data_IF_919797315408
#
_entry.id   IF_919797315408
#
_cell.length_a   1.000
_cell.length_b   1.000
_cell.length_c   1.000
_cell.angle_alpha   90.00
_cell.angle_beta   90.00
_cell.angle_gamma   90.00
#
_symmetry.space_group_name_H-M   'P 1'
#
loop_
_entity.id
_entity.type
_entity.pdbx_description
1 polymer ?
#
# COMPACT_ATOMS: atom_id res chain seq x y z
N UNK A 1 -37.19 -49.13 -1.62
CA UNK A 1 -36.93 -47.68 -0.93
C UNK A 1 -35.61 -47.50 -1.18
N UNK A 2 -34.90 -46.88 -1.70
CA UNK A 2 -33.61 -45.87 -1.50
C UNK A 2 -33.82 -44.62 -1.53
N UNK A 3 -33.16 -44.39 0.05
CA UNK A 3 -33.49 -43.56 1.14
C UNK A 3 -32.05 -42.72 0.61
N UNK A 4 -32.28 -41.50 -0.39
CA UNK A 4 -30.93 -41.11 -1.24
C UNK A 4 -30.98 -39.74 -0.76
N UNK A 5 -30.73 -39.67 1.19
CA UNK A 5 -30.82 -38.09 1.59
C UNK A 5 -29.68 -37.48 1.68
N UNK A 6 -28.95 -37.25 0.11
CA UNK A 6 -27.54 -36.15 0.02
C UNK A 6 -28.31 -35.37 -0.68
N UNK A 7 -28.35 -33.80 -0.84
CA UNK A 7 -28.14 -33.28 -1.63
C UNK A 7 -27.04 -33.03 -2.55
N UNK A 8 -27.55 -33.08 -4.06
CA UNK A 8 -26.11 -33.15 -4.86
C UNK A 8 -25.45 -31.33 -4.49
N UNK A 9 -24.45 -31.81 -4.44
CA UNK A 9 -23.26 -30.17 -4.15
C UNK A 9 -23.47 -29.82 -5.70
N UNK A 10 -23.68 -28.20 -5.25
CA UNK A 10 -23.69 -27.77 -6.16
C UNK A 10 -22.22 -27.18 -6.55
N UNK A 11 -21.81 -27.36 -8.13
CA UNK A 11 -20.29 -27.03 -8.91
C UNK A 11 -20.92 -25.37 -9.04
N UNK A 12 -19.39 -25.04 -9.18
CA UNK A 12 -19.47 -24.11 -9.94
C UNK A 12 -18.05 -23.95 -11.33
N UNK A 13 -18.91 -23.29 -11.78
CA UNK A 13 -17.49 -22.70 -13.43
C UNK A 13 -17.62 -21.48 -13.30
N UNK A 14 -16.24 -21.57 -12.99
CA UNK A 14 -15.69 -19.91 -13.34
C UNK A 14 -15.02 -19.43 -14.08
N UNK A 15 -14.98 -18.29 -14.55
CA UNK A 15 -13.85 -17.24 -15.45
C UNK A 15 -12.86 -16.82 -14.33
N UNK A 16 -11.93 -17.12 -15.01
CA UNK A 16 -10.88 -16.39 -14.18
C UNK A 16 -9.75 -15.19 -14.58
N UNK A 17 -10.04 -14.10 -14.14
CA UNK A 17 -8.97 -13.21 -15.36
C UNK A 17 -7.85 -13.01 -14.41
N UNK A 18 -6.83 -12.37 -14.89
CA UNK A 18 -5.62 -12.10 -15.32
C UNK A 18 -5.46 -10.72 -15.65
N UNK A 19 -4.54 -10.30 -15.13
CA UNK A 19 -3.43 -8.90 -16.03
C UNK A 19 -2.62 -9.33 -16.66
N UNK A 20 -1.95 -10.79 -16.80
CA UNK A 20 -0.69 -10.97 -17.55
C UNK A 20 -1.17 -12.53 -17.52
N UNK A 21 -0.53 -13.24 -18.85
CA UNK A 21 -0.33 -14.34 -19.35
C UNK A 21 0.52 -15.46 -18.78
N UNK A 22 1.36 -14.81 -17.86
CA UNK A 22 2.61 -15.64 -17.42
C UNK A 22 2.16 -17.01 -16.39
N UNK A 23 2.78 -18.21 -16.73
CA UNK A 23 2.23 -19.38 -16.43
C UNK A 23 1.33 -19.86 -17.13
N UNK A 24 0.78 -19.34 -18.30
CA UNK A 24 -0.67 -19.63 -18.93
C UNK A 24 -1.53 -19.28 -18.07
N UNK A 25 -1.13 -18.47 -17.60
CA UNK A 25 -2.80 -17.75 -16.65
C UNK A 25 -2.89 -18.99 -15.26
N UNK A 26 -1.51 -19.14 -14.47
CA UNK A 26 -1.69 -20.13 -13.53
C UNK A 26 -0.70 -19.95 -12.63
N UNK A 27 0.05 -20.33 -11.35
CA UNK A 27 0.73 -20.21 -10.70
C UNK A 27 2.49 -19.82 -11.59
N UNK A 28 2.83 -19.18 -11.37
CA UNK A 28 3.11 -17.77 -10.36
C UNK A 28 2.17 -16.56 -11.18
N UNK A 29 1.51 -16.35 -11.52
CA UNK A 29 0.21 -15.25 -11.93
C UNK A 29 -0.58 -15.53 -10.98
N UNK A 30 -1.06 -14.30 -10.07
CA UNK A 30 -2.08 -14.12 -9.09
C UNK A 30 -3.79 -13.94 -9.95
N UNK A 31 -4.75 -14.55 -10.07
CA UNK A 31 -5.84 -14.55 -10.64
C UNK A 31 -6.56 -12.73 -9.94
N UNK A 32 -7.22 -11.89 -10.64
CA UNK A 32 -7.56 -10.43 -10.36
C UNK A 32 -8.97 -10.75 -10.35
N UNK A 33 -9.50 -11.72 -10.71
CA UNK A 33 -11.34 -11.63 -10.75
C UNK A 33 -11.50 -13.30 -11.12
N UNK A 34 -12.27 -13.37 -10.15
CA UNK A 34 -13.18 -14.93 -10.40
C UNK A 34 -14.76 -14.68 -10.60
N UNK A 35 -14.94 -15.21 -11.76
CA UNK A 35 -16.63 -15.10 -11.90
C UNK A 35 -17.10 -16.19 -11.65
N UNK A 36 -17.73 -16.51 -10.84
CA UNK A 36 -18.23 -18.42 -10.67
C UNK A 36 -20.08 -18.40 -10.99
N UNK A 37 -20.57 -19.03 -11.55
CA UNK A 37 -22.11 -19.18 -11.83
C UNK A 37 -22.10 -20.96 -11.19
N UNK A 38 -23.27 -20.94 -10.64
CA UNK A 38 -23.58 -22.47 -10.33
C UNK A 38 -24.15 -23.02 -11.76
N UNK A 39 -23.26 -24.20 -12.21
CA UNK A 39 -23.48 -25.13 -12.84
C UNK A 39 -24.07 -26.60 -12.65
N UNK A 40 -23.91 -27.60 -13.64
CA UNK A 40 -24.20 -28.99 -13.02
C UNK A 40 -22.74 -29.40 -13.14
N UNK A 41 -22.84 -30.93 -12.40
CA UNK A 41 -21.52 -31.34 -12.18
C UNK A 41 -20.53 -32.02 -13.45
N UNK A 42 -21.30 -32.01 -14.31
CA UNK A 42 -21.08 -32.71 -15.45
C UNK A 42 -20.67 -31.33 -16.79
N UNK A 43 -20.86 -30.33 -16.32
CA UNK A 43 -20.73 -28.81 -17.36
C UNK A 43 -19.81 -28.66 -17.27
N UNK A 44 -18.94 -28.19 -16.19
CA UNK A 44 -17.65 -27.31 -15.93
C UNK A 44 -16.33 -28.66 -16.66
N UNK A 45 -16.12 -27.49 -17.61
CA UNK A 45 -14.68 -27.97 -18.20
C UNK A 45 -13.52 -27.44 -17.93
N UNK A 46 -12.76 -26.84 -17.25
CA UNK A 46 -11.29 -26.40 -16.86
C UNK A 46 -10.61 -26.12 -18.04
N UNK A 47 -10.02 -25.09 -18.60
CA UNK A 47 -9.13 -25.08 -19.58
C UNK A 47 -7.60 -24.67 -19.18
N UNK A 48 -6.74 -25.33 -19.93
CA UNK A 48 -5.44 -25.14 -19.65
C UNK A 48 -3.82 -24.19 -20.23
N UNK A 49 -5.10 -23.67 -21.32
CA UNK A 49 -4.68 -22.42 -22.06
C UNK A 49 -5.26 -21.09 -21.71
N UNK A 50 -4.45 -20.26 -21.36
CA UNK A 50 -5.01 -18.74 -21.25
C UNK A 50 -5.78 -18.41 -22.31
N UNK A 51 -6.88 -17.90 -22.23
CA UNK A 51 -7.39 -17.07 -23.44
C UNK A 51 -7.31 -15.14 -23.60
N UNK A 52 -7.53 -14.84 -24.88
CA UNK A 52 -7.25 -13.38 -24.84
C UNK A 52 -5.65 -13.11 -25.56
N UNK A 53 -5.43 -11.95 -26.28
CA UNK A 53 -4.66 -11.19 -26.59
C UNK A 53 -3.83 -10.40 -25.86
N UNK A 54 -4.61 -10.17 -24.67
CA UNK A 54 -4.22 -8.33 -23.74
C UNK A 54 -5.14 -8.75 -22.48
N UNK A 55 -4.83 -7.79 -21.35
CA UNK A 55 -5.18 -8.02 -20.30
C UNK A 55 -6.84 -7.46 -20.54
N UNK A 56 -8.02 -8.21 -19.89
CA UNK A 56 -7.59 -9.68 -18.83
C UNK A 56 -7.82 -10.96 -20.03
N UNK A 57 -6.50 -11.42 -19.47
CA UNK A 57 -6.64 -12.86 -20.04
C UNK A 57 -7.63 -13.57 -18.99
N UNK A 58 -8.02 -14.74 -19.48
CA UNK A 58 -8.83 -15.61 -19.02
C UNK A 58 -8.61 -17.09 -18.71
N UNK A 59 -8.99 -17.60 -17.95
CA UNK A 59 -9.52 -19.29 -18.49
C UNK A 59 -10.79 -20.06 -17.48
N UNK A 60 -10.98 -20.77 -17.65
CA UNK A 60 -11.98 -21.50 -16.54
C UNK A 60 -11.82 -22.56 -15.94
N UNK A 61 -11.66 -22.08 -14.71
CA UNK A 61 -11.65 -23.03 -13.76
C UNK A 61 -13.07 -23.71 -13.03
N UNK A 62 -12.98 -24.89 -12.08
CA UNK A 62 -13.69 -25.72 -11.48
C UNK A 62 -14.10 -25.68 -10.56
N UNK A 63 -14.86 -25.74 -9.22
CA UNK A 63 -15.01 -25.52 -7.74
C UNK A 63 -15.92 -26.03 -7.44
N UNK A 64 -16.22 -26.45 -6.08
CA UNK A 64 -17.44 -27.11 -5.12
C UNK A 64 -17.93 -25.46 -5.20
N UNK A 65 -19.29 -25.40 -4.40
CA UNK A 65 -19.44 -24.65 -3.84
C UNK A 65 -18.95 -24.47 -2.03
N UNK A 66 -18.55 -25.54 -1.90
CA UNK A 66 -17.86 -26.29 -0.49
C UNK A 66 -16.78 -26.17 0.04
N UNK A 67 -15.31 -26.32 -1.41
CA UNK A 67 -14.37 -25.86 -0.87
C UNK A 67 -14.22 -24.72 -1.45
N UNK A 68 -15.01 -23.81 -2.04
CA UNK A 68 -14.50 -22.08 -2.87
C UNK A 68 -13.83 -21.64 -1.86
N UNK A 69 -13.78 -21.61 -0.78
CA UNK A 69 -13.06 -20.94 0.15
C UNK A 69 -11.76 -21.05 0.33
N UNK A 70 -11.33 -22.71 0.51
CA UNK A 70 -10.12 -23.09 0.35
C UNK A 70 -9.46 -22.95 -0.82
N UNK A 71 -10.21 -22.88 -2.25
CA UNK A 71 -9.54 -22.79 -3.38
C UNK A 71 -9.54 -21.49 -3.42
N UNK A 72 -10.28 -20.34 -2.82
CA UNK A 72 -9.58 -18.90 -2.65
C UNK A 72 -8.21 -18.95 -2.25
N UNK A 73 -8.35 -19.43 -1.23
CA UNK A 73 -7.17 -19.11 -0.19
C UNK A 73 -5.69 -19.71 -1.02
N UNK A 74 -5.85 -20.81 -1.99
CA UNK A 74 -4.80 -21.54 -2.62
C UNK A 74 -4.60 -20.52 -3.71
N UNK A 75 -5.57 -19.89 -4.57
CA UNK A 75 -5.55 -19.33 -6.06
C UNK A 75 -4.80 -17.79 -5.43
N UNK A 76 -4.72 -16.83 -4.16
CA UNK A 76 -4.67 -15.73 -3.80
C UNK A 76 -3.53 -16.08 -3.06
N UNK A 77 -3.64 -16.65 -2.58
CA UNK A 77 -2.26 -16.81 -1.13
C UNK A 77 -2.09 -15.88 -0.50
N UNK A 78 -1.04 -14.91 -0.41
CA UNK A 78 -0.71 -14.20 0.99
C UNK A 78 -1.69 -12.47 -0.01
N UNK A 79 -1.83 -12.41 -0.93
CA UNK A 79 -2.45 -11.81 -1.65
C UNK A 79 -3.99 -11.06 -1.02
N UNK A 80 -4.47 -10.34 -1.02
CA UNK A 80 -5.38 -9.83 -0.40
C UNK A 80 -7.02 -9.71 -1.44
N UNK A 81 -7.82 -10.43 -0.79
CA UNK A 81 -9.24 -10.69 -1.81
C UNK A 81 -11.03 -10.78 -1.26
N UNK A 82 -11.48 -10.53 -1.78
CA UNK A 82 -12.67 -9.85 -1.42
C UNK A 82 -13.67 -11.09 -2.15
N UNK A 83 -14.34 -11.93 -1.67
CA UNK A 83 -15.57 -12.81 -1.91
C UNK A 83 -16.84 -12.11 -1.77
N UNK A 84 -17.24 -11.89 -2.90
CA UNK A 84 -19.11 -11.37 -2.86
C UNK A 84 -19.90 -12.87 -3.52
N UNK A 85 -20.75 -13.52 -2.51
CA UNK A 85 -21.90 -14.04 -3.00
C UNK A 85 -22.93 -13.56 -3.22
N UNK A 86 -23.59 -14.16 -4.38
CA UNK A 86 -25.09 -13.19 -4.63
C UNK A 86 -26.01 -14.07 -4.55
N UNK A 87 -27.19 -13.54 -4.19
CA UNK A 87 -28.59 -14.37 -4.04
C UNK A 87 -29.60 -13.44 -4.78
N UNK A 88 -30.20 -14.51 -4.99
CA UNK A 88 -31.67 -14.10 -6.10
C UNK A 88 -32.64 -12.93 -4.93
N UNK A 89 -33.21 -11.86 -5.44
CA UNK A 89 -33.76 -11.15 -4.87
C UNK A 89 -34.76 -11.38 -3.64
N UNK A 90 -34.55 -10.48 -2.06
CA UNK A 90 -35.72 -10.91 -1.11
C UNK A 90 -35.17 -12.39 -0.72
N UNK A 91 -33.94 -13.00 -1.00
CA UNK A 91 -33.78 -14.60 -0.31
C UNK A 91 -32.63 -14.90 0.60
N UNK A 92 -32.81 -13.52 1.20
CA UNK A 92 -31.98 -13.36 2.78
C UNK A 92 -30.75 -14.41 2.58
N UNK A 93 -30.16 -14.85 1.64
CA UNK A 93 -28.68 -15.71 1.47
C UNK A 93 -28.93 -17.00 1.33
N UNK A 94 -30.30 -17.80 1.14
CA UNK A 94 -30.69 -19.00 1.02
C UNK A 94 -29.86 -19.52 0.26
N UNK A 95 -28.92 -20.51 0.72
CA UNK A 95 -28.12 -21.37 -0.02
C UNK A 95 -28.59 -21.96 -1.62
N UNK A 96 -29.94 -22.39 -1.32
CA UNK A 96 -31.05 -22.44 -2.73
C UNK A 96 -30.84 -21.46 -3.76
N UNK A 97 -30.55 -20.57 -3.45
CA UNK A 97 -30.84 -19.29 -4.29
C UNK A 97 -29.60 -18.35 -5.23
N UNK A 98 -28.63 -19.24 -4.58
CA UNK A 98 -27.08 -18.84 -4.68
C UNK A 98 -27.38 -18.26 -6.57
N UNK A 99 -26.80 -17.18 -6.90
CA UNK A 99 -26.53 -16.93 -8.27
C UNK A 99 -25.59 -16.80 -8.94
N UNK A 100 -24.36 -16.12 -7.88
CA UNK A 100 -22.78 -16.71 -8.03
C UNK A 100 -22.38 -16.14 -7.14
N UNK A 101 -21.16 -16.26 -7.52
CA UNK A 101 -19.63 -16.19 -6.50
C UNK A 101 -19.03 -15.29 -7.24
N UNK A 102 -18.29 -13.94 -6.92
CA UNK A 102 -17.32 -12.86 -7.45
C UNK A 102 -16.57 -12.97 -7.05
N UNK A 103 -14.84 -13.05 -6.83
CA UNK A 103 -14.04 -12.83 -6.27
C UNK A 103 -13.12 -11.78 -6.85
N UNK A 104 -12.64 -11.00 -6.15
CA UNK A 104 -11.83 -9.59 -6.57
C UNK A 104 -10.57 -9.67 -5.53
N UNK A 105 -9.59 -9.17 -6.34
CA UNK A 105 -7.84 -9.21 -5.81
C UNK A 105 -7.99 -7.80 -5.31
N UNK A 106 -8.09 -7.57 -4.18
CA UNK A 106 -8.41 -6.48 -3.02
C UNK A 106 -7.19 -5.94 -2.55
N UNK A 107 -6.30 -5.17 -4.01
CA UNK A 107 -4.90 -5.22 -3.29
C UNK A 107 -4.83 -3.52 -4.28
N UNK A 108 -6.17 -2.59 -4.03
CA UNK A 108 -6.16 -1.19 -4.62
C UNK A 108 -5.83 -0.82 -5.38
N UNK A 109 -5.49 -1.96 -6.45
CA UNK A 109 -5.19 -1.13 -8.16
C UNK A 109 -6.29 -1.09 -8.92
N UNK A 110 -6.48 -0.63 -10.15
CA UNK A 110 -7.54 -0.77 -10.93
C UNK A 110 -6.86 -1.95 -11.90
N UNK A 111 -8.03 -3.00 -11.62
CA UNK A 111 -8.25 -4.16 -12.48
C UNK A 111 -9.01 -4.60 -13.92
N UNK A 112 -8.25 -4.78 -14.67
CA UNK A 112 -9.98 -4.76 -15.97
C UNK A 112 -10.34 -5.99 -15.79
N UNK A 113 -11.79 -5.81 -16.27
CA UNK A 113 -12.47 -6.78 -16.78
C UNK A 113 -12.42 -6.99 -18.31
N UNK A 114 -13.64 -7.66 -18.79
CA UNK A 114 -14.15 -7.78 -19.93
C UNK A 114 -14.47 -6.30 -20.52
N UNK A 115 -14.88 -5.60 -20.02
CA UNK A 115 -15.75 -4.49 -20.71
C UNK A 115 -15.48 -3.48 -19.59
N UNK A 116 -14.83 -3.38 -18.61
CA UNK A 116 -15.04 -2.13 -17.52
C UNK A 116 -13.41 -2.55 -16.77
N UNK A 117 -13.73 -1.92 -15.56
CA UNK A 117 -12.59 -1.86 -14.32
C UNK A 117 -13.69 -1.86 -12.99
N UNK A 118 -12.83 -2.60 -12.18
CA UNK A 118 -12.63 -2.43 -10.38
C UNK A 118 -11.59 -1.76 -9.44
N UNK A 119 -11.63 -1.47 -8.43
CA UNK A 119 -11.32 -1.44 -7.51
C UNK A 119 -11.54 -2.05 -6.42
N UNK A 120 -10.57 -3.24 -5.58
CA UNK A 120 -11.48 -3.25 -4.57
C UNK A 120 -9.99 -3.14 -3.27
N UNK A 121 -11.10 -3.58 -2.31
CA UNK A 121 -10.07 -2.77 -0.55
C UNK A 121 -10.39 -4.07 0.23
N UNK A 122 -10.09 -4.09 1.20
CA UNK A 122 -9.90 -5.48 2.44
C UNK A 122 -9.19 -4.76 3.27
N UNK A 123 -9.77 -4.10 4.18
CA UNK A 123 -9.13 -3.73 5.75
C UNK A 123 -8.66 -4.70 6.66
N UNK A 124 -7.00 -4.26 7.19
CA UNK A 124 -7.44 -5.35 8.66
C UNK A 124 -8.93 -5.86 9.68
N UNK A 125 -9.47 -5.27 9.44
CA UNK A 125 -11.04 -5.59 10.60
C UNK A 125 -11.95 -6.39 9.72
N UNK A 126 -11.40 -5.97 8.23
CA UNK A 126 -12.19 -7.08 7.50
C UNK A 126 -12.98 -6.57 6.94
N UNK A 127 -13.42 -4.89 7.15
CA UNK A 127 -14.21 -4.20 5.76
C UNK A 127 -13.93 -4.04 4.55
N UNK A 128 -14.49 -4.34 3.95
CA UNK A 128 -13.94 -4.33 2.14
C UNK A 128 -14.81 -3.59 1.63
N UNK A 129 -14.16 -2.98 0.50
CA UNK A 129 -14.90 -2.09 -0.80
C UNK A 129 -14.35 -2.91 -1.88
N UNK A 130 -15.75 -2.90 -3.03
CA UNK A 130 -15.39 -3.08 -4.27
C UNK A 130 -15.88 -2.05 -5.05
N UNK A 131 -15.49 -1.02 -5.67
CA UNK A 131 -15.99 -0.13 -6.86
C UNK A 131 -15.88 -0.63 -7.90
N UNK A 132 -16.75 -0.52 -8.98
CA UNK A 132 -16.79 -0.53 -10.21
C UNK A 132 -16.33 0.68 -10.87
N UNK A 133 -16.18 0.62 -12.05
CA UNK A 133 -15.97 1.76 -13.56
C UNK A 133 -16.40 1.31 -14.69
N UNK A 134 -16.43 2.35 -16.26
CA UNK A 134 -17.08 2.14 -16.75
C UNK A 134 -16.10 1.96 -18.33
N UNK A 135 -14.92 1.98 -17.60
CA UNK A 135 -13.99 2.17 -18.18
C UNK A 135 -12.91 1.20 -18.04
N UNK A 136 -11.88 1.50 -18.72
CA UNK A 136 -11.03 0.43 -18.32
C UNK A 136 -9.39 0.64 -17.39
N UNK A 137 -9.60 2.34 -16.79
CA UNK A 137 -8.36 2.36 -16.18
C UNK A 137 -8.92 3.21 -14.93
N UNK A 138 -10.08 3.39 -14.26
CA UNK A 138 -10.68 3.28 -13.13
C UNK A 138 -11.08 4.69 -13.08
N UNK A 139 -11.22 5.51 -14.21
CA UNK A 139 -11.09 6.96 -13.80
C UNK A 139 -12.32 7.55 -14.26
N UNK A 140 -13.29 6.88 -14.69
CA UNK A 140 -15.14 7.20 -15.20
C UNK A 140 -15.90 6.46 -14.93
N UNK A 141 -17.18 7.01 -14.49
CA UNK A 141 -18.33 5.89 -14.41
C UNK A 141 -18.22 5.06 -12.86
N UNK A 142 -17.66 5.93 -11.83
CA UNK A 142 -17.81 5.09 -10.74
C UNK A 142 -19.10 5.18 -10.00
N UNK A 143 -19.08 3.52 -9.65
CA UNK A 143 -20.45 3.09 -8.63
C UNK A 143 -19.39 2.12 -7.72
N UNK A 144 -20.16 1.97 -6.58
CA UNK A 144 -19.73 1.21 -5.33
C UNK A 144 -20.79 -0.12 -5.12
N UNK A 145 -20.04 -0.89 -5.69
CA UNK A 145 -20.77 -2.22 -5.70
C UNK A 145 -20.86 -2.81 -4.33
N UNK A 146 -19.86 -3.08 -3.73
CA UNK A 146 -19.58 -3.24 -1.97
C UNK A 146 -18.98 -2.30 -1.20
N UNK A 147 -20.17 -1.91 -0.03
CA UNK A 147 -19.02 -1.41 0.85
C UNK A 147 -19.45 -2.10 2.76
N UNK A 148 -18.82 -3.21 3.20
CA UNK A 148 -18.98 -4.18 3.72
C UNK A 148 -18.33 -3.58 4.87
N UNK A 149 -19.09 -3.14 6.03
CA UNK A 149 -18.51 -3.02 7.64
C UNK A 149 -17.66 -4.73 8.06
N UNK A 150 -16.88 -4.03 9.04
CA UNK A 150 -16.36 -5.31 9.95
C UNK A 150 -17.33 -6.44 10.12
N UNK A 151 -18.41 -5.79 10.59
CA UNK A 151 -19.57 -6.35 11.17
C UNK A 151 -19.94 -7.75 10.13
N UNK A 152 -20.29 -7.01 9.11
CA UNK A 152 -21.12 -7.54 8.36
C UNK A 152 -19.97 -9.21 7.73
N UNK A 153 -18.84 -8.77 8.05
CA UNK A 153 -17.71 -10.22 7.54
C UNK A 153 -17.29 -10.83 8.24
N UNK A 154 -17.31 -10.33 9.71
CA UNK A 154 -17.05 -10.83 10.62
C UNK A 154 -17.87 -12.10 10.99
N UNK A 155 -19.16 -12.15 10.67
CA UNK A 155 -20.44 -12.68 11.25
C UNK A 155 -20.87 -13.85 9.72
N UNK A 156 -20.53 -13.76 8.66
CA UNK A 156 -20.50 -13.90 7.18
C UNK A 156 -22.21 -14.16 7.12
N UNK A 157 -22.98 -12.75 7.51
CA UNK A 157 -23.97 -13.11 7.96
C UNK A 157 -24.47 -11.81 6.66
N UNK A 158 -25.48 -12.26 6.05
CA UNK A 158 -26.41 -12.33 4.77
C UNK A 158 -26.61 -10.92 4.97
N UNK A 159 -26.46 -9.56 4.39
CA UNK A 159 -26.87 -8.34 4.23
C UNK A 159 -27.49 -8.10 2.95
N UNK A 160 -29.20 -8.07 3.08
CA UNK A 160 -29.64 -8.02 2.10
C UNK A 160 -29.99 -9.58 1.30
N UNK A 161 -29.33 -9.59 0.12
CA UNK A 161 -28.89 -10.75 -0.61
C UNK A 161 -27.37 -10.97 -1.03
N UNK A 162 -26.46 -10.69 -0.22
CA UNK A 162 -25.27 -10.88 -0.16
C UNK A 162 -24.68 -11.54 1.09
N UNK A 163 -23.45 -12.50 0.58
CA UNK A 163 -22.42 -12.81 1.48
C UNK A 163 -21.33 -12.59 1.20
N UNK A 164 -20.39 -11.49 2.24
CA UNK A 164 -18.98 -11.39 2.14
C UNK A 164 -17.72 -11.69 2.71
N UNK A 165 -16.85 -12.16 2.32
CA UNK A 165 -16.14 -12.59 3.41
C UNK A 165 -14.37 -12.65 2.13
N UNK A 166 -13.21 -12.93 2.78
CA UNK A 166 -11.79 -13.49 2.15
C UNK A 166 -10.93 -12.71 3.21
N UNK A 167 -9.80 -12.94 2.34
CA UNK A 167 -8.42 -13.24 2.95
C UNK A 167 -7.40 -11.96 2.52
N UNK A 168 -6.47 -12.32 3.34
CA UNK A 168 -5.43 -11.04 3.31
C UNK A 168 -5.81 -9.65 3.84
N UNK A 169 -4.59 -8.31 3.83
CA UNK A 169 -4.91 -7.30 3.66
C UNK A 169 -4.23 -6.48 2.68
N UNK A 170 -5.05 -5.33 2.35
CA UNK A 170 -4.67 -4.25 1.31
C UNK A 170 -3.64 -3.85 1.74
N UNK A 171 -2.44 -3.55 0.98
CA UNK A 171 -1.33 -2.32 1.31
C UNK A 171 -1.92 -0.99 0.87
N UNK A 172 -1.32 -0.02 2.38
CA UNK A 172 -1.31 1.21 2.21
C UNK A 172 -0.67 1.25 0.42
N UNK A 173 -1.07 1.97 0.12
CA UNK A 173 -0.16 3.29 -1.56
C UNK A 173 0.09 4.45 -0.56
N UNK A 174 1.78 5.04 -1.08
CA UNK A 174 2.18 6.09 -0.02
C UNK A 174 1.92 7.20 -1.63
N UNK A 175 1.54 8.63 -1.50
CA UNK A 175 2.13 9.41 -2.37
C UNK A 175 3.39 10.51 -1.70
N UNK A 176 4.40 10.29 -2.21
CA UNK A 176 5.60 11.01 -1.60
C UNK A 176 6.48 12.20 -2.38
N UNK A 177 5.60 13.31 -1.96
CA UNK A 177 6.61 14.83 -2.07
C UNK A 177 7.83 14.98 -1.77
N UNK A 178 8.95 14.31 -2.82
CA UNK A 178 10.21 15.00 -2.90
C UNK A 178 10.43 16.25 -2.79
N UNK A 179 11.00 16.75 -1.35
CA UNK A 179 12.06 17.92 -2.07
C UNK A 179 13.16 18.04 -2.12
N UNK A 180 13.96 19.51 -3.10
CA UNK A 180 15.41 19.49 -3.70
C UNK A 180 16.09 20.73 -3.22
N UNK A 181 17.46 21.20 -3.16
CA UNK A 181 17.53 21.93 -3.08
C UNK A 181 17.67 23.00 -4.76
N UNK A 182 17.73 21.67 -5.43
CA UNK A 182 17.58 22.54 -6.86
C UNK A 182 17.03 21.81 -8.01
N UNK A 183 17.16 22.15 -9.04
CA UNK A 183 15.89 21.92 -10.25
C UNK A 183 16.63 21.00 -11.13
N UNK A 184 18.04 21.11 -11.12
CA UNK A 184 19.25 20.02 -11.82
C UNK A 184 18.97 18.51 -11.84
N UNK A 185 19.43 18.09 -13.05
CA UNK A 185 18.32 16.65 -13.16
C UNK A 185 17.10 16.20 -13.07
N UNK A 186 16.07 17.28 -13.29
CA UNK A 186 14.55 17.61 -13.19
C UNK A 186 13.95 16.37 -11.82
N UNK A 187 14.74 16.46 -10.55
CA UNK A 187 14.31 16.45 -9.50
C UNK A 187 14.07 14.94 -9.27
N UNK A 188 15.40 14.30 -9.95
CA UNK A 188 14.93 12.61 -9.75
C UNK A 188 16.66 12.40 -9.69
N UNK A 189 16.47 10.96 -9.33
CA UNK A 189 18.13 10.30 -9.57
C UNK A 189 18.86 10.55 -10.61
N UNK A 190 20.50 10.95 -10.37
CA UNK A 190 21.49 10.67 -8.68
C UNK A 190 21.21 12.05 -7.82
N UNK A 191 19.89 13.09 -7.97
CA UNK A 191 20.13 14.61 -6.92
C UNK A 191 19.11 13.29 -5.72
N UNK A 192 19.69 13.79 -4.58
CA UNK A 192 19.11 13.47 -3.56
C UNK A 192 18.68 14.38 -2.64
N UNK A 193 17.23 14.01 -2.40
CA UNK A 193 15.92 14.50 -2.17
C UNK A 193 16.88 15.26 -0.85
N UNK A 194 16.04 16.59 -0.30
CA UNK A 194 16.34 16.60 1.14
C UNK A 194 14.98 16.23 2.53
N UNK A 195 14.00 16.37 1.95
CA UNK A 195 12.84 16.23 2.80
C UNK A 195 12.17 15.35 1.19
N UNK A 196 11.32 14.35 2.38
CA UNK A 196 10.10 13.63 1.73
C UNK A 196 9.50 13.64 2.96
N UNK A 197 8.22 14.16 2.11
CA UNK A 197 6.88 14.07 3.54
C UNK A 197 5.83 12.73 2.19
N UNK A 198 5.44 12.25 3.01
CA UNK A 198 5.02 10.94 2.40
C UNK A 198 3.19 10.87 3.11
N UNK A 199 2.06 10.90 2.29
CA UNK A 199 1.16 10.72 3.12
C UNK A 199 0.20 9.03 2.36
N UNK A 200 -0.46 8.28 3.19
CA UNK A 200 -1.20 7.19 3.07
C UNK A 200 -2.07 7.14 2.40
N UNK A 201 -2.37 6.12 1.15
CA UNK A 201 -3.73 6.37 0.38
C UNK A 201 -4.31 4.53 0.53
N UNK A 202 -5.11 4.38 0.22
CA UNK A 202 -6.07 3.11 0.46
C UNK A 202 -5.77 2.46 -1.03
N UNK A 203 -6.21 3.04 -2.15
CA UNK A 203 -6.12 3.08 -3.59
C UNK A 203 -4.46 3.50 -4.25
N UNK A 204 -4.53 2.68 -5.05
CA UNK A 204 -3.22 3.01 -5.80
C UNK A 204 -3.55 4.11 -7.27
N UNK A 205 -3.73 5.30 -7.10
CA UNK A 205 -4.14 6.57 -7.46
C UNK A 205 -3.62 7.31 -7.71
N UNK A 206 -1.38 7.49 -7.04
CA UNK A 206 -0.35 8.03 -6.81
C UNK A 206 0.07 7.94 -8.75
N UNK A 207 0.24 9.55 -9.29
CA UNK A 207 1.04 9.45 -10.30
C UNK A 207 2.16 10.38 -10.29
N UNK A 208 3.15 9.42 -10.73
CA UNK A 208 4.26 10.51 -10.34
C UNK A 208 4.83 11.37 -11.04
N UNK A 209 5.69 12.59 -10.98
CA UNK A 209 6.24 13.38 -11.74
C UNK A 209 6.73 13.51 -12.77
N UNK A 210 7.30 13.85 -13.72
CA UNK A 210 8.53 13.46 -14.87
C UNK A 210 9.07 14.63 -14.51
N UNK A 211 8.94 16.07 -14.25
CA UNK A 211 9.63 16.96 -14.01
C UNK A 211 9.39 17.56 -12.60
N UNK A 212 10.34 18.09 -12.23
CA UNK A 212 10.10 19.27 -11.22
C UNK A 212 9.24 20.44 -11.10
N UNK A 213 8.58 20.73 -10.05
CA UNK A 213 7.52 21.52 -9.75
C UNK A 213 8.53 23.22 -8.98
N UNK A 214 8.25 24.00 -8.92
CA UNK A 214 8.71 25.12 -8.68
C UNK A 214 9.48 26.20 -9.14
N UNK A 215 9.64 26.86 -9.10
CA UNK A 215 10.47 28.07 -9.37
C UNK A 215 11.95 28.76 -8.55
N UNK A 216 11.98 28.27 -7.29
CA UNK A 216 12.83 28.30 -6.16
C UNK A 216 12.80 27.09 -5.51
N UNK A 217 13.78 27.39 -3.98
CA UNK A 217 14.18 25.88 -3.75
C UNK A 217 13.14 26.30 -2.65
N UNK A 218 12.41 24.87 -1.88
CA UNK A 218 12.29 23.74 -2.22
C UNK A 218 11.45 23.70 -4.20
N UNK A 219 12.37 22.93 -4.49
CA UNK A 219 11.94 22.51 -6.24
C UNK A 219 11.28 20.52 -5.87
N UNK A 220 9.83 20.24 -6.07
CA UNK A 220 9.56 19.60 -5.24
C UNK A 220 9.25 18.48 -6.93
N UNK A 221 9.04 17.06 -6.52
CA UNK A 221 8.59 16.09 -7.16
C UNK A 221 7.75 15.26 -6.44
N UNK A 222 6.28 14.66 -7.34
CA UNK A 222 5.56 13.19 -6.76
C UNK A 222 6.12 11.86 -7.27
N UNK A 223 6.84 11.34 -5.92
CA UNK A 223 6.97 9.94 -6.04
C UNK A 223 5.45 8.61 -5.75
N UNK A 224 5.78 7.77 -6.45
CA UNK A 224 4.42 6.87 -5.99
C UNK A 224 5.60 5.48 -5.46
N UNK A 225 4.27 4.91 -3.99
CA UNK A 225 4.94 3.83 -3.52
C UNK A 225 3.98 3.19 -2.93
N UNK A 226 4.20 1.75 -1.91
CA UNK A 226 3.79 1.49 -1.23
C UNK A 226 4.35 0.92 0.02
N UNK A 227 3.57 0.83 1.34
CA UNK A 227 4.92 0.13 2.35
C UNK A 227 5.41 -0.73 2.76
N UNK A 228 5.21 -1.79 1.29
CA UNK A 228 6.25 -3.09 1.11
C UNK A 228 7.46 -2.35 0.56
N UNK A 229 7.34 -1.59 -0.18
CA UNK A 229 8.31 -0.87 -1.41
C UNK A 229 9.37 0.76 -0.71
N UNK A 230 8.76 1.33 0.32
CA UNK A 230 9.07 2.52 0.77
C UNK A 230 10.21 2.83 1.60
N UNK A 231 10.95 1.58 1.79
CA UNK A 231 12.40 1.73 2.56
C UNK A 231 12.91 1.46 1.70
N UNK A 232 13.38 0.59 0.54
CA UNK A 232 13.91 0.24 -0.39
C UNK A 232 14.12 1.73 -1.09
N UNK A 233 12.77 2.20 -2.16
CA UNK A 233 12.48 3.33 -2.35
C UNK A 233 13.27 4.61 -2.60
N UNK A 234 12.85 4.60 -0.69
CA UNK A 234 13.51 5.70 -0.14
C UNK A 234 15.03 5.50 0.03
N UNK A 235 15.80 4.35 -0.07
CA UNK A 235 17.53 4.00 0.08
C UNK A 235 17.92 4.05 -1.01
N UNK A 236 17.55 4.06 -2.43
CA UNK A 236 17.05 4.04 -3.49
C UNK A 236 17.63 5.63 -3.99
N UNK A 237 16.47 6.35 -3.67
CA UNK A 237 16.71 7.79 -3.57
C UNK A 237 17.72 8.88 -2.90
N UNK A 238 18.16 8.11 -1.27
CA UNK A 238 19.39 8.70 -0.99
C UNK A 238 20.14 8.10 -1.22
N UNK A 239 20.74 6.95 -1.72
CA UNK A 239 21.48 6.01 -2.28
C UNK A 239 22.58 6.00 -1.36
N UNK A 240 24.18 6.83 -0.75
CA UNK A 240 24.91 6.61 -0.31
C UNK A 240 24.93 7.94 1.15
N UNK A 241 24.11 8.83 0.30
CA UNK A 241 23.59 9.52 1.41
C UNK A 241 22.85 9.27 3.00
N UNK A 242 23.13 9.83 4.21
CA UNK A 242 22.17 9.45 5.70
C UNK A 242 21.26 9.82 5.66
N UNK A 243 20.09 9.37 5.89
CA UNK A 243 18.93 9.54 6.42
C UNK A 243 17.99 8.93 7.26
N UNK A 244 16.90 9.35 7.79
CA UNK A 244 16.18 9.34 8.65
C UNK A 244 14.61 8.99 8.39
N UNK A 245 14.01 8.08 8.41
CA UNK A 245 12.74 7.63 7.95
C UNK A 245 12.13 7.90 9.59
N UNK A 246 10.26 8.65 9.50
CA UNK A 246 9.73 8.83 10.98
C UNK A 246 8.49 8.33 10.10
N UNK A 247 8.18 7.13 10.81
CA UNK A 247 6.83 6.81 10.64
C UNK A 247 5.90 7.04 11.87
N UNK A 248 5.03 8.29 11.60
CA UNK A 248 3.95 8.61 12.72
C UNK A 248 2.56 7.70 12.73
N UNK A 249 2.34 7.33 13.78
CA UNK A 249 0.93 6.66 13.93
C UNK A 249 -0.14 7.70 14.59
N UNK A 250 -0.95 7.11 14.87
CA UNK A 250 -2.31 7.73 15.35
C UNK A 250 -2.08 7.84 17.40
N UNK A 251 -2.05 8.61 17.41
CA UNK A 251 -1.85 8.43 19.26
C UNK A 251 -2.79 7.57 19.87
N UNK A 252 -1.90 7.18 20.78
CA UNK A 252 -2.34 5.78 21.45
C UNK A 252 -2.39 4.81 20.77
N UNK A 253 -2.12 4.10 19.82
CA UNK A 253 -2.35 2.89 18.73
C UNK A 253 -1.54 2.06 18.56
N UNK A 254 -0.11 2.23 19.52
CA UNK A 254 1.13 2.15 19.46
C UNK A 254 1.44 0.84 17.96
N UNK A 255 1.68 2.46 17.09
CA UNK A 255 1.78 1.31 15.73
C UNK A 255 0.91 0.89 15.15
N UNK A 256 0.17 0.45 15.67
CA UNK A 256 -0.99 -0.05 14.53
C UNK A 256 -0.71 0.13 12.93
N UNK A 257 -0.59 -0.95 12.14
CA UNK A 257 0.00 -0.08 10.82
C UNK A 257 -1.27 0.13 9.35
N UNK A 258 -2.50 -0.06 10.60
CA UNK A 258 -3.51 0.54 9.85
C UNK A 258 -3.71 2.01 10.28
N UNK A 259 -3.16 2.33 11.40
CA UNK A 259 -3.09 4.03 12.18
C UNK A 259 -1.87 4.44 11.55
N UNK A 260 -1.02 4.19 10.60
CA UNK A 260 -0.13 5.26 10.24
C UNK A 260 -0.73 6.18 9.43
N UNK A 261 0.05 7.48 9.97
CA UNK A 261 -0.73 8.59 9.77
C UNK A 261 0.11 10.18 8.41
N UNK A 262 1.46 9.38 8.55
CA UNK A 262 2.26 9.72 8.04
C UNK A 262 3.72 9.32 7.61
N UNK A 263 4.73 9.62 6.72
CA UNK A 263 5.92 9.01 6.75
C UNK A 263 6.47 10.26 6.71
N UNK A 264 7.79 11.00 7.37
CA UNK A 264 8.89 11.79 7.09
C UNK A 264 10.33 11.44 6.66
N UNK A 265 11.06 11.84 5.42
CA UNK A 265 12.74 11.25 5.76
C UNK A 265 13.09 12.40 5.68
N UNK A 266 14.23 12.11 6.11
CA UNK A 266 14.90 13.64 6.32
C UNK A 266 16.14 13.17 5.71
N UNK A 267 16.86 13.87 5.43
CA UNK A 267 18.66 13.98 4.69
C UNK A 267 19.23 14.41 5.98
N UNK A 268 20.13 13.28 6.58
CA UNK A 268 20.65 13.46 8.11
C UNK A 268 22.15 13.49 7.48
N UNK A 269 22.38 14.72 6.89
CA UNK A 269 23.61 14.84 6.49
C UNK A 269 24.44 16.22 7.59
N UNK A 270 23.72 16.43 8.46
CA UNK A 270 24.10 17.60 9.74
C UNK A 270 23.93 18.71 8.96
N UNK A 271 23.85 19.12 7.94
CA UNK A 271 23.79 20.75 7.35
C UNK A 271 21.92 21.00 7.56
N UNK A 272 22.21 22.41 7.03
CA UNK A 272 20.28 23.17 7.37
C UNK A 272 19.74 23.06 5.68
N UNK A 273 19.12 22.51 6.37
CA UNK A 273 18.04 21.93 4.92
C UNK A 273 16.82 23.01 4.92
N UNK A 274 16.24 23.54 4.35
CA UNK A 274 15.16 24.66 3.77
C UNK A 274 13.73 23.69 3.94
N UNK A 275 12.88 23.89 4.74
CA UNK A 275 11.68 23.05 4.52
C UNK A 275 10.62 24.34 3.54
N UNK A 276 10.59 25.67 3.85
CA UNK A 276 9.83 26.35 3.42
C UNK A 276 10.41 27.72 3.46
N UNK A 277 10.09 28.98 2.87
CA UNK A 277 10.38 30.70 3.15
C UNK A 277 10.53 30.77 4.33
N UNK A 278 9.79 29.47 5.67
CA UNK A 278 10.10 30.60 7.06
C UNK A 278 10.54 29.60 7.80
N UNK A 279 11.27 27.99 7.46
CA UNK A 279 11.31 26.91 8.41
C UNK A 279 12.68 26.24 7.80
N UNK A 280 13.33 25.49 8.70
CA UNK A 280 14.14 25.01 7.85
C UNK A 280 14.30 23.81 9.06
N UNK A 281 15.48 22.55 9.22
CA UNK A 281 15.60 21.56 9.70
C UNK A 281 17.09 21.56 9.62
N UNK A 282 17.96 20.38 10.30
CA UNK A 282 18.68 20.21 11.02
C UNK A 282 18.71 18.65 11.12
N UNK A 283 19.20 17.47 10.17
CA UNK A 283 18.90 15.85 10.76
C UNK A 283 20.59 15.27 10.64
N UNK A 284 20.59 14.74 11.96
CA UNK A 284 21.84 13.64 12.15
C UNK A 284 21.74 12.21 12.27
N UNK A 285 22.22 11.51 11.61
CA UNK A 285 22.28 10.30 12.04
C UNK A 285 23.74 9.52 12.65
N UNK A 286 23.93 8.97 13.11
CA UNK A 286 25.23 8.02 13.82
C UNK A 286 25.32 6.97 13.13
N UNK A 287 26.79 6.66 13.31
CA UNK A 287 26.75 4.42 12.85
C UNK A 287 26.25 3.63 13.88
N UNK A 288 25.77 4.17 15.24
CA UNK A 288 25.02 3.15 15.70
C UNK A 288 23.97 3.31 15.22
N UNK A 289 23.46 4.14 14.90
CA UNK A 289 22.03 4.57 13.92
C UNK A 289 21.21 5.47 15.16
N UNK A 290 21.54 5.97 16.20
CA UNK A 290 20.94 7.24 16.84
C UNK A 290 20.81 8.34 15.89
N UNK A 291 19.26 8.94 16.37
CA UNK A 291 19.34 10.08 15.21
C UNK A 291 18.77 11.00 15.59
N UNK A 292 19.11 12.23 15.36
CA UNK A 292 18.07 13.95 15.71
C UNK A 292 17.77 14.43 14.36
N UNK A 293 16.80 15.13 14.72
CA UNK A 293 16.06 15.94 14.01
C UNK A 293 15.64 17.17 14.86
N UNK A 294 16.21 18.50 14.15
CA UNK A 294 16.28 19.81 15.06
C UNK A 294 15.60 20.09 13.59
N UNK A 295 14.11 21.26 14.59
CA UNK A 295 13.60 22.29 13.59
C UNK A 295 13.53 23.42 13.56
N UNK A 296 14.12 24.93 12.85
CA UNK A 296 13.81 25.85 13.06
C UNK A 296 12.61 26.80 12.43
N UNK A 297 12.38 28.20 13.23
CA UNK A 297 11.56 28.80 12.62
C UNK A 297 12.02 29.74 11.97
N UNK A 298 13.42 29.88 11.35
CA UNK A 298 14.48 30.46 10.38
C UNK A 298 14.47 29.71 8.86
N UNK A 299 15.06 29.90 8.06
CA UNK A 299 15.24 29.12 6.73
C UNK A 299 16.79 29.10 7.13
N UNK A 300 17.74 29.52 8.05
CA UNK A 300 19.10 29.38 8.07
C UNK A 300 19.54 28.36 9.48
N UNK A 301 18.77 27.90 9.83
CA UNK A 301 19.12 27.06 11.16
C UNK A 301 19.29 27.84 12.32
N UNK A 302 19.16 29.38 12.66
CA UNK A 302 19.59 29.92 13.75
C UNK A 302 18.66 30.47 14.80
N UNK A 303 17.48 30.37 14.93
CA UNK A 303 16.46 30.75 15.55
C UNK A 303 15.58 29.41 15.69
N UNK A 304 15.00 30.12 16.97
CA UNK A 304 13.88 29.15 17.13
C UNK A 304 13.73 27.44 17.12
N UNK A 305 15.44 26.83 17.85
CA UNK A 305 15.71 25.76 17.73
C UNK A 305 14.59 25.14 18.59
N UNK A 306 13.94 23.81 17.78
CA UNK A 306 13.31 22.61 18.66
C UNK A 306 13.73 21.47 18.27
N UNK A 307 13.81 20.81 19.18
CA UNK A 307 14.11 19.33 19.06
C UNK A 307 12.60 18.47 18.45
N UNK A 308 12.79 17.74 16.99
CA UNK A 308 11.66 17.27 16.57
C UNK A 308 11.67 15.84 16.95
N UNK A 309 13.00 15.03 16.80
CA UNK A 309 13.62 14.38 17.29
C UNK A 309 14.46 13.95 18.09
N UNK A 310 14.93 12.95 18.96
CA UNK A 310 15.98 12.62 19.85
C UNK A 310 16.07 11.03 19.91
N UNK A 311 16.31 9.99 18.98
CA UNK A 311 16.35 9.29 18.90
C UNK A 311 17.63 8.10 19.29
N UNK A 312 17.90 7.63 20.69
CA UNK A 312 18.69 6.62 21.16
C UNK A 312 18.87 5.27 20.29
N UNK A 313 20.10 4.55 19.98
CA UNK A 313 20.66 3.30 19.76
C UNK A 313 19.45 1.83 19.78
N UNK A 314 18.66 2.27 21.29
CA UNK A 314 18.38 1.40 21.91
C UNK A 314 16.73 1.38 21.46
N UNK A 315 16.10 2.75 20.69
CA UNK A 315 14.96 2.93 20.46
C UNK A 315 14.96 2.79 18.97
N UNK A 316 16.24 3.26 18.42
CA UNK A 316 16.26 2.47 16.75
C UNK A 316 16.08 1.61 16.25
N UNK A 317 16.51 0.63 17.74
CA UNK A 317 16.98 -0.96 17.78
C UNK A 317 16.03 -1.88 17.92
N UNK A 318 14.82 -1.23 18.98
CA UNK A 318 13.70 -1.70 19.47
C UNK A 318 12.56 -1.87 18.70
N UNK A 319 12.50 -0.29 17.94
CA UNK A 319 11.49 0.41 17.19
C UNK A 319 10.00 -0.17 17.79
N UNK A 320 9.98 0.06 19.07
CA UNK A 320 8.78 -0.37 19.81
C UNK A 320 8.11 1.03 20.10
N UNK A 321 6.34 0.87 19.87
CA UNK A 321 5.61 2.06 19.59
C UNK A 321 5.16 2.51 20.93
N UNK A 322 5.80 2.15 22.29
CA UNK A 322 5.26 2.77 23.78
C UNK A 322 6.55 3.70 24.76
N UNK A 323 6.63 4.52 25.17
CA UNK A 323 7.35 5.14 25.99
C UNK A 323 8.29 4.30 26.60
N UNK A 324 9.33 4.12 26.21
CA UNK A 324 10.12 3.07 27.13
C UNK A 324 11.62 3.22 26.33
N UNK A 325 12.74 2.55 26.81
CA UNK A 325 14.19 2.63 26.35
C UNK A 325 14.31 1.87 25.30
N UNK A 326 13.27 1.29 24.68
CA UNK A 326 13.35 0.79 23.32
C UNK A 326 12.38 0.69 22.44
N UNK A 327 11.75 2.55 22.80
CA UNK A 327 10.78 2.61 22.26
C UNK A 327 10.23 4.33 21.65
N UNK A 328 9.47 4.64 21.23
CA UNK A 328 9.15 5.82 21.10
C UNK A 328 7.76 6.07 20.56
N UNK A 329 6.47 6.88 21.65
CA UNK A 329 5.25 6.32 21.36
C UNK A 329 5.04 6.80 20.14
N UNK A 330 3.88 5.57 19.18
CA UNK A 330 2.72 6.03 18.07
C UNK A 330 4.61 6.73 17.05
N UNK A 331 5.55 6.04 16.88
CA UNK A 331 6.59 6.37 16.14
C UNK A 331 7.55 5.59 15.68
N UNK A 332 7.60 5.09 14.41
CA UNK A 332 9.15 3.94 14.42
C UNK A 332 9.96 4.85 13.51
N UNK A 333 11.27 4.49 13.76
CA UNK A 333 12.51 5.37 13.09
C UNK A 333 13.45 4.54 12.72
N UNK A 334 13.53 4.81 11.16
CA UNK A 334 14.78 4.04 10.47
C UNK A 334 15.48 4.66 9.56
N UNK A 335 16.49 4.57 8.93
CA UNK A 335 17.16 5.00 8.53
C UNK A 335 19.18 4.70 7.78
N UNK A 336 19.29 5.30 7.15
CA UNK A 336 20.54 4.49 6.26
C UNK A 336 21.59 5.61 6.38
N UNK A 337 23.24 4.79 6.04
CA UNK A 337 23.94 5.91 6.30
C UNK A 337 24.91 6.31 7.69
N UNK A 338 25.79 6.97 7.87
CA UNK A 338 26.42 7.99 8.63
C UNK A 338 26.21 9.35 8.07
N UNK A 339 26.05 10.39 8.97
CA UNK A 339 26.18 11.71 8.66
C UNK A 339 27.81 12.02 8.83
N UNK A 340 29.04 12.15 7.55
CA UNK A 340 29.99 12.95 7.47
C UNK A 340 30.14 13.57 8.59
N UNK A 341 31.57 13.42 9.30
CA UNK A 341 32.32 14.55 10.42
C UNK A 341 32.30 15.55 9.34
N UNK A 342 31.82 16.76 9.98
CA UNK A 342 32.49 17.73 9.87
C UNK A 342 33.71 18.48 10.09
N UNK A 343 34.72 18.86 9.88
CA UNK A 343 35.73 19.46 10.58
C UNK A 343 36.11 20.91 10.34
N UNK A 344 35.70 21.42 11.48
CA UNK A 344 35.43 23.02 11.74
C UNK A 344 37.62 23.35 12.45
N UNK A 345 38.30 23.71 11.11
CA UNK A 345 39.64 24.55 11.35
C UNK A 345 39.60 25.88 11.78
N UNK A 346 40.35 26.22 12.50
CA UNK A 346 40.55 27.60 12.80
C UNK A 346 41.89 27.56 12.39
N UNK A 347 42.27 28.84 10.90
CA UNK A 347 43.53 29.09 10.75
C UNK A 347 43.67 30.49 11.46
N UNK A 348 44.50 30.12 12.24
CA UNK A 348 45.71 31.41 12.76
C UNK A 348 46.50 31.73 11.52
N UNK A 349 46.34 33.27 11.81
CA UNK A 349 47.38 34.23 10.73
C UNK A 349 48.49 35.10 11.28
N UNK A 350 49.68 35.12 11.42
CA UNK A 350 50.67 35.88 12.43
C UNK A 350 50.78 37.45 11.64
N UNK A 351 50.12 37.59 10.66
CA UNK A 351 49.72 39.12 10.45
C UNK A 351 48.39 39.31 9.78
N UNK A 352 47.93 40.27 10.07
CA UNK A 352 46.42 41.02 9.89
C UNK A 352 46.70 41.76 8.35
N UNK A 353 47.54 41.65 7.80
CA UNK A 353 47.76 42.01 6.45
C UNK A 353 47.93 40.98 5.29
#
# INVERSE_FOLDING_TARGET
MVYGGGATPLYLQAIVNYDTSTGGCMAPAIPTEFVAVVASPHACVATTVCAGSGAPYSRTACSGVSTFKTDMVAAFGSSPYVVVESYASGQSCDALKLTGITTYLADGKCHKTSTASYRAIRKTDGSSTVKTYTDFTCAGGEATLLDATAAQVSDSTCNADMKVYGGGVSPLYLQSTMSYDTSTGGCKSPVTPKLVLTVTQNEDTCTATTSCAGTADPFTSTACSSTSTYKSDIGTAFGSNPYVIVEKYTSGQSCDATKLTGITTYLADGKCHIIDSMTSYRGTRTLDGSSSIKTYTDPTCTAGETTLLDASTAQVTGNSCTASTSGIVDTKVYGGGATPLYLQSVVNYDTST
#
